data_IF_049335471531
#
_entry.id   IF_049335471531
#
_cell.length_a   1.000
_cell.length_b   1.000
_cell.length_c   1.000
_cell.angle_alpha   90.00
_cell.angle_beta   90.00
_cell.angle_gamma   90.00
#
_symmetry.space_group_name_H-M   'P 1'
#
loop_
_entity.id
_entity.type
_entity.pdbx_description
1 polymer ?
#
# COMPACT_ATOMS: atom_id res chain seq x y z
N UNK A 1 -22.20 -14.05 24.43
CA UNK A 1 -20.39 -13.03 24.59
C UNK A 1 -19.69 -13.66 24.18
N UNK A 2 -19.12 -13.46 22.49
CA UNK A 2 -18.06 -13.87 21.78
C UNK A 2 -17.63 -13.35 20.89
N UNK A 3 -17.49 -11.94 20.68
CA UNK A 3 -17.11 -10.86 19.03
C UNK A 3 -16.29 -10.88 19.63
N UNK A 4 -14.56 -11.18 20.00
CA UNK A 4 -13.52 -10.51 20.39
C UNK A 4 -12.51 -11.12 19.38
N UNK A 5 -12.94 -12.38 18.73
CA UNK A 5 -11.81 -13.50 18.23
C UNK A 5 -11.68 -12.23 16.44
N UNK A 6 -12.07 -11.91 15.86
CA UNK A 6 -12.72 -11.48 14.18
C UNK A 6 -11.99 -10.38 14.05
N UNK A 7 -11.03 -9.47 15.34
CA UNK A 7 -11.12 -7.70 14.96
C UNK A 7 -9.45 -8.20 14.98
N UNK A 8 -8.77 -9.03 15.84
CA UNK A 8 -7.53 -9.32 16.67
C UNK A 8 -6.46 -9.97 15.34
N UNK A 9 -7.59 -10.94 14.24
CA UNK A 9 -6.99 -11.46 12.94
C UNK A 9 -6.79 -10.34 11.84
N UNK A 10 -7.74 -9.85 12.06
CA UNK A 10 -8.31 -8.66 10.80
C UNK A 10 -6.60 -7.65 10.97
N UNK A 11 -6.94 -6.80 12.16
CA UNK A 11 -5.38 -6.30 12.76
C UNK A 11 -4.28 -6.94 12.24
N UNK A 12 -3.67 -7.63 12.14
CA UNK A 12 -2.24 -8.65 12.09
C UNK A 12 -2.27 -8.65 10.40
N UNK A 13 -3.62 -8.63 9.76
CA UNK A 13 -3.32 -8.81 8.31
C UNK A 13 -3.19 -7.57 8.04
N UNK A 14 -4.11 -6.41 8.61
CA UNK A 14 -3.29 -5.16 7.85
C UNK A 14 -2.33 -4.66 8.09
N UNK A 15 -1.47 -5.21 9.54
CA UNK A 15 0.19 -4.83 9.85
C UNK A 15 0.87 -5.52 8.72
N UNK A 16 0.38 -6.82 8.38
CA UNK A 16 1.58 -7.77 7.59
C UNK A 16 1.35 -6.85 6.07
N UNK A 17 0.19 -6.62 5.76
CA UNK A 17 0.15 -5.72 4.31
C UNK A 17 0.86 -4.47 4.77
N UNK A 18 0.74 -3.28 5.56
CA UNK A 18 1.34 -2.20 6.01
C UNK A 18 2.63 -2.10 6.12
N UNK A 19 3.77 -3.52 6.57
CA UNK A 19 4.85 -3.91 6.78
C UNK A 19 5.27 -4.48 5.09
N UNK A 20 4.26 -5.42 4.22
CA UNK A 20 5.05 -5.22 3.04
C UNK A 20 5.13 -4.03 2.26
N UNK A 21 4.34 -3.23 2.74
CA UNK A 21 3.96 -1.61 1.64
C UNK A 21 5.20 -0.82 1.96
N UNK A 22 5.99 -0.89 3.40
CA UNK A 22 6.71 0.14 3.96
C UNK A 22 8.02 -0.51 3.54
N UNK A 23 8.07 -1.73 3.36
CA UNK A 23 9.56 -2.45 3.14
C UNK A 23 9.65 -2.24 1.50
N UNK A 24 8.73 -1.74 0.70
CA UNK A 24 8.90 -1.35 -0.98
C UNK A 24 9.83 -0.17 -0.53
N UNK A 25 10.14 0.97 -0.01
CA UNK A 25 10.98 1.89 0.03
C UNK A 25 12.46 1.30 0.11
N UNK A 26 13.53 1.49 -0.33
CA UNK A 26 14.68 1.72 -0.56
C UNK A 26 15.40 2.87 0.77
N UNK A 27 14.45 3.79 1.11
CA UNK A 27 14.83 5.19 1.91
C UNK A 27 14.40 4.42 3.35
N UNK A 28 13.57 3.70 3.52
CA UNK A 28 13.37 3.22 5.00
C UNK A 28 13.77 1.81 5.50
N UNK A 29 14.75 1.74 6.29
CA UNK A 29 15.17 0.83 7.27
C UNK A 29 14.42 0.15 7.67
N UNK A 30 15.05 -1.77 8.07
CA UNK A 30 13.95 -2.59 8.18
C UNK A 30 14.07 -1.86 9.93
N UNK A 31 14.86 -1.69 10.91
CA UNK A 31 14.76 -1.01 11.99
C UNK A 31 13.56 0.20 12.20
N UNK A 32 13.39 1.21 11.48
CA UNK A 32 12.69 2.21 11.57
C UNK A 32 11.51 1.84 11.15
N UNK A 33 11.19 0.66 9.90
CA UNK A 33 9.48 0.34 9.63
C UNK A 33 8.86 -0.39 11.17
N UNK A 34 9.97 -0.83 11.35
CA UNK A 34 9.86 -2.05 12.80
C UNK A 34 9.14 -0.72 14.34
N UNK A 35 9.93 0.07 14.36
CA UNK A 35 9.62 1.48 15.07
C UNK A 35 8.14 2.07 14.50
N UNK A 36 8.06 2.67 13.79
CA UNK A 36 7.10 3.22 13.08
C UNK A 36 5.76 2.29 13.23
N UNK A 37 5.49 1.41 13.03
CA UNK A 37 4.76 0.13 13.09
C UNK A 37 4.59 -0.93 14.57
N UNK A 38 5.27 0.18 15.43
CA UNK A 38 5.67 -0.48 17.30
C UNK A 38 5.53 -1.80 17.59
N UNK A 39 6.54 -2.54 16.28
CA UNK A 39 6.27 -3.75 16.34
C UNK A 39 7.88 -4.59 16.64
N UNK A 40 7.68 -5.52 17.57
CA UNK A 40 9.30 -6.15 18.03
C UNK A 40 9.56 -7.15 16.88
N UNK A 41 10.59 -7.47 17.56
CA UNK A 41 11.76 -8.82 16.65
C UNK A 41 10.97 -10.05 16.40
N UNK A 42 10.45 -10.43 18.06
CA UNK A 42 9.77 -11.88 17.42
C UNK A 42 8.42 -11.62 16.76
N UNK A 43 7.78 -10.75 16.44
CA UNK A 43 6.68 -10.68 15.70
C UNK A 43 6.45 -9.97 14.34
N UNK A 44 7.79 -9.40 13.80
CA UNK A 44 7.81 -9.34 12.82
C UNK A 44 8.62 -10.43 12.05
N UNK A 45 9.43 -11.39 12.91
CA UNK A 45 10.03 -12.71 12.07
C UNK A 45 9.00 -13.56 12.31
N UNK A 46 7.47 -13.73 13.11
CA UNK A 46 6.49 -14.46 12.64
C UNK A 46 5.84 -14.14 11.96
N UNK A 47 6.01 -12.59 11.36
CA UNK A 47 5.12 -11.60 10.29
C UNK A 47 6.13 -12.26 8.87
N UNK A 48 7.26 -12.09 8.81
CA UNK A 48 8.10 -12.76 7.94
C UNK A 48 8.03 -13.92 7.46
N UNK A 49 7.80 -15.06 8.47
CA UNK A 49 7.59 -16.48 7.96
C UNK A 49 6.05 -16.65 7.17
N UNK A 50 5.29 -15.73 8.03
CA UNK A 50 3.77 -16.09 7.43
C UNK A 50 3.44 -15.55 5.88
N UNK A 51 4.14 -14.18 5.76
CA UNK A 51 3.86 -13.72 4.88
C UNK A 51 4.84 -13.85 3.72
N UNK A 52 4.81 -14.48 2.43
CA UNK A 52 5.61 -14.49 1.67
C UNK A 52 6.59 -13.47 1.02
N UNK A 53 5.63 -12.31 0.70
CA UNK A 53 5.83 -11.29 0.24
C UNK A 53 6.83 -10.15 1.02
N UNK A 54 6.49 -10.12 2.36
CA UNK A 54 7.37 -9.78 3.67
C UNK A 54 8.69 -10.46 3.06
N UNK A 55 9.13 -12.10 3.33
CA UNK A 55 9.78 -12.73 3.12
C UNK A 55 10.85 -11.96 1.74
N UNK A 56 10.34 -11.68 0.70
CA UNK A 56 10.32 -11.74 -0.60
C UNK A 56 11.31 -10.15 -0.44
N UNK A 57 10.44 -9.39 0.11
CA UNK A 57 10.99 -8.15 -0.05
C UNK A 57 12.39 -7.66 0.72
N UNK A 58 12.77 -9.08 2.11
CA UNK A 58 13.83 -8.94 2.54
C UNK A 58 15.15 -9.15 2.17
N UNK A 59 14.17 -10.52 0.88
CA UNK A 59 15.93 -10.76 0.24
C UNK A 59 16.05 -9.76 -0.54
N UNK A 60 15.23 -9.20 -1.30
CA UNK A 60 15.36 -8.18 -2.24
C UNK A 60 16.21 -7.04 -1.84
N UNK A 61 15.91 -6.74 -0.56
CA UNK A 61 16.79 -5.34 0.22
C UNK A 61 17.66 -6.01 0.59
N UNK A 62 17.94 -7.23 1.05
CA UNK A 62 19.39 -8.22 1.21
C UNK A 62 20.51 -8.18 0.11
N UNK A 63 19.81 -8.47 -1.37
CA UNK A 63 20.62 -8.87 -2.49
C UNK A 63 20.70 -7.22 -3.32
N UNK A 64 20.24 -6.31 -2.47
CA UNK A 64 20.29 -5.25 -3.79
C UNK A 64 19.39 -5.00 -4.58
N UNK A 65 18.61 -5.82 -5.07
CA UNK A 65 17.39 -6.25 -5.86
C UNK A 65 16.38 -5.28 -5.80
N UNK A 66 15.91 -4.71 -4.69
CA UNK A 66 14.75 -3.97 -4.45
C UNK A 66 14.38 -3.38 -5.72
N UNK A 67 13.69 -2.99 -6.67
CA UNK A 67 13.03 -2.14 -7.64
C UNK A 67 12.24 -1.23 -6.99
N UNK A 68 12.67 0.05 -6.95
CA UNK A 68 12.27 1.23 -6.94
C UNK A 68 10.84 2.04 -7.91
N UNK A 69 10.35 1.68 -7.28
CA UNK A 69 8.52 2.29 -7.72
C UNK A 69 8.80 3.42 -8.45
N UNK A 70 9.24 3.64 -9.72
CA UNK A 70 9.21 5.02 -10.08
C UNK A 70 7.66 5.40 -10.75
N UNK A 71 7.00 6.21 -9.96
CA UNK A 71 6.00 7.06 -10.92
C UNK A 71 5.98 7.87 -11.95
N UNK A 72 5.66 7.63 -12.84
CA UNK A 72 5.64 8.60 -14.01
C UNK A 72 4.35 9.64 -13.87
N UNK A 73 4.53 11.51 -13.66
CA UNK A 73 3.62 11.73 -13.98
C UNK A 73 2.88 11.38 -15.30
N UNK A 74 1.05 11.57 -14.75
CA UNK A 74 0.80 11.72 -16.08
C UNK A 74 -0.65 12.55 -15.86
N UNK A 75 -1.61 12.90 -16.88
CA UNK A 75 -2.63 13.64 -17.17
C UNK A 75 -4.16 12.93 -16.39
N UNK A 76 -4.73 13.67 -15.41
CA UNK A 76 -6.09 13.39 -14.64
C UNK A 76 -6.84 13.35 -15.60
N UNK A 77 -7.49 11.60 -15.82
CA UNK A 77 -9.03 11.96 -16.82
C UNK A 77 -10.28 13.04 -16.26
N UNK A 78 -10.50 13.73 -15.54
CA UNK A 78 -11.33 14.21 -14.96
C UNK A 78 -11.10 15.62 -15.62
N UNK A 79 -9.78 16.49 -14.85
CA UNK A 79 -9.33 17.49 -14.93
C UNK A 79 -8.33 17.79 -16.13
N UNK A 80 -7.97 17.21 -16.65
CA UNK A 80 -6.72 17.12 -17.58
C UNK A 80 -5.31 17.98 -16.89
N UNK A 81 -5.02 18.22 -15.55
CA UNK A 81 -3.91 18.27 -15.00
C UNK A 81 -3.29 17.30 -14.68
N UNK A 82 -2.01 17.52 -14.51
CA UNK A 82 -0.46 16.73 -14.36
C UNK A 82 -0.85 16.34 -13.03
N UNK A 83 -0.23 15.11 -12.19
CA UNK A 83 0.08 14.74 -11.17
C UNK A 83 0.96 13.39 -11.34
N UNK A 84 1.21 13.29 -10.05
CA UNK A 84 2.21 12.25 -9.79
C UNK A 84 1.14 11.36 -9.20
N UNK A 85 0.97 9.96 -9.45
CA UNK A 85 0.29 9.10 -9.14
C UNK A 85 0.34 8.42 -8.55
N UNK A 86 0.01 7.95 -6.77
CA UNK A 86 0.17 7.24 -6.01
C UNK A 86 -0.29 5.60 -6.58
N UNK A 87 0.88 4.84 -6.97
CA UNK A 87 0.58 3.29 -7.70
C UNK A 87 -0.72 3.12 -8.80
N UNK A 88 -1.94 2.88 -8.80
CA UNK A 88 -2.67 2.88 -9.69
C UNK A 88 -3.52 3.99 -10.16
N UNK A 89 -3.22 5.28 -9.05
CA UNK A 89 -4.39 6.55 -9.17
C UNK A 89 -4.49 6.82 -10.86
N UNK A 90 -6.05 7.05 -11.36
CA UNK A 90 -6.18 7.95 -12.47
C UNK A 90 -6.54 9.04 -12.22
N UNK A 91 -7.16 9.93 -11.27
CA UNK A 91 -7.38 11.44 -10.70
C UNK A 91 -6.64 11.83 -9.82
N UNK A 92 -6.29 13.12 -9.91
CA UNK A 92 -5.71 13.70 -9.15
C UNK A 92 -6.30 14.24 -7.54
N UNK A 93 -7.45 14.03 -7.48
CA UNK A 93 -7.54 14.00 -6.06
C UNK A 93 -9.34 13.44 -6.18
N UNK A 94 -10.02 12.76 -4.86
CA UNK A 94 -10.63 12.35 -4.85
C UNK A 94 -12.35 13.09 -4.82
N UNK A 95 -11.90 14.64 -5.59
CA UNK A 95 -12.96 15.36 -6.03
C UNK A 95 -13.25 15.40 -7.47
N UNK A 96 -11.75 15.46 -8.16
CA UNK A 96 -12.07 14.40 -9.36
C UNK A 96 -12.60 13.47 -9.77
N UNK A 97 -11.80 12.29 -8.82
CA UNK A 97 -12.85 11.02 -8.60
C UNK A 97 -14.04 10.72 -8.75
N UNK A 98 -15.19 11.69 -7.60
CA UNK A 98 -16.52 11.59 -7.36
C UNK A 98 -17.03 12.00 -8.93
N UNK A 99 -16.48 13.13 -9.79
CA UNK A 99 -17.05 13.96 -10.45
C UNK A 99 -17.02 12.85 -11.90
N UNK A 100 -15.52 12.29 -11.82
CA UNK A 100 -15.91 11.37 -13.37
C UNK A 100 -16.73 10.26 -12.85
N UNK A 101 -17.09 9.69 -11.61
CA UNK A 101 -18.50 8.34 -11.81
C UNK A 101 -19.32 9.12 -11.94
N UNK A 102 -19.93 10.27 -11.56
CA UNK A 102 -21.33 10.96 -11.95
C UNK A 102 -21.22 11.04 -13.37
N UNK A 103 -20.23 11.76 -14.24
CA UNK A 103 -20.22 11.55 -16.06
C UNK A 103 -20.41 10.10 -16.20
N UNK A 104 -19.80 8.93 -15.59
CA UNK A 104 -20.18 7.81 -16.04
C UNK A 104 -21.35 6.95 -16.03
N UNK A 105 -22.13 7.49 -14.87
CA UNK A 105 -23.47 7.24 -14.44
C UNK A 105 -24.55 7.81 -15.54
N UNK A 106 -24.46 9.14 -15.99
CA UNK A 106 -24.95 9.81 -16.88
C UNK A 106 -25.02 9.28 -18.40
N UNK A 107 -23.68 8.18 -18.77
CA UNK A 107 -24.04 8.09 -20.02
C UNK A 107 -24.34 6.46 -19.92
N UNK A 108 -24.95 5.80 -19.37
CA UNK A 108 -25.34 4.34 -19.16
C UNK A 108 -27.29 4.67 -18.99
N UNK A 109 -27.44 5.93 -18.83
CA UNK A 109 -28.91 6.00 -18.34
C UNK A 109 -29.84 6.29 -19.73
N UNK A 110 -28.77 6.40 -20.79
CA UNK A 110 -29.47 6.68 -22.03
C UNK A 110 -28.96 5.78 -23.23
#
# INVERSE_FOLDING_TARGET
>A
MDRNHTDGESAKRTDETAVALLLRSTHLEVGQIMELMDIGDREFREMACRNQTIARRLEERRLGTLRELKSEPRACKACGEWFLPYGSDRYCSDGCKRTAQLSTCRRRAS
#
